data_IF_341204387769
#
_entry.id   IF_341204387769
#
_cell.length_a   1.000
_cell.length_b   1.000
_cell.length_c   1.000
_cell.angle_alpha   90.00
_cell.angle_beta   90.00
_cell.angle_gamma   90.00
#
_symmetry.space_group_name_H-M   'P 1'
#
loop_
_entity.id
_entity.type
_entity.pdbx_description
1 polymer ?
#
# COMPACT_ATOMS: atom_id res chain seq x y z
N UNK A 1 -1.81 -10.94 -14.90
CA UNK A 1 -1.47 -11.58 -13.78
C UNK A 1 0.12 -11.58 -13.63
N UNK A 2 0.66 -11.57 -14.71
CA UNK A 2 2.12 -11.42 -14.68
C UNK A 2 3.14 -10.65 -15.00
N UNK A 3 2.43 -9.16 -14.37
CA UNK A 3 3.37 -7.64 -13.94
C UNK A 3 4.26 -7.92 -13.03
N UNK A 4 3.45 -8.64 -11.86
CA UNK A 4 4.64 -8.65 -10.32
C UNK A 4 5.53 -9.47 -10.21
N UNK A 5 6.30 -10.02 -11.31
CA UNK A 5 7.77 -10.20 -11.21
C UNK A 5 8.50 -9.95 -12.10
N UNK A 6 8.06 -8.48 -12.47
CA UNK A 6 9.07 -7.95 -13.44
C UNK A 6 10.04 -7.03 -13.02
N UNK A 7 9.58 -6.36 -11.57
CA UNK A 7 10.36 -6.29 -10.44
C UNK A 7 11.44 -6.84 -9.22
N UNK A 8 11.59 -7.56 -10.03
CA UNK A 8 12.50 -8.57 -8.80
C UNK A 8 13.95 -8.32 -8.54
N UNK A 9 15.02 -7.47 -8.93
CA UNK A 9 15.73 -6.85 -7.78
C UNK A 9 15.65 -6.03 -6.78
N UNK A 10 14.40 -5.17 -7.18
CA UNK A 10 14.19 -4.14 -5.44
C UNK A 10 13.72 -5.15 -4.54
N UNK A 11 12.19 -5.79 -5.02
CA UNK A 11 11.75 -6.78 -3.87
C UNK A 11 12.51 -7.33 -3.33
N UNK A 12 13.47 -8.63 -3.63
CA UNK A 12 14.07 -9.67 -3.58
C UNK A 12 15.27 -8.72 -2.61
N UNK A 13 15.72 -7.49 -2.50
CA UNK A 13 16.53 -6.39 -1.85
C UNK A 13 16.03 -6.20 -0.38
N UNK A 14 14.92 -5.37 -0.47
CA UNK A 14 13.60 -5.22 0.31
C UNK A 14 13.66 -6.42 1.48
N UNK A 15 13.40 -7.89 0.51
CA UNK A 15 13.16 -8.66 1.67
C UNK A 15 14.42 -9.29 2.47
N UNK A 16 15.54 -9.18 1.74
CA UNK A 16 16.48 -9.92 2.23
C UNK A 16 17.09 -8.67 3.28
N UNK A 17 16.91 -7.51 3.21
CA UNK A 17 17.40 -6.40 4.12
C UNK A 17 16.54 -6.41 5.54
N UNK A 18 15.02 -6.88 5.11
CA UNK A 18 14.34 -6.91 6.52
C UNK A 18 14.86 -8.65 7.00
N UNK A 19 14.82 -9.22 6.58
CA UNK A 19 15.61 -10.74 6.64
C UNK A 19 16.09 -10.44 7.98
N UNK A 20 17.61 -10.04 7.30
CA UNK A 20 19.08 -9.69 8.10
C UNK A 20 18.82 -8.77 9.29
N UNK A 21 17.98 -7.49 9.56
CA UNK A 21 17.71 -6.77 10.19
C UNK A 21 16.63 -7.16 11.32
N UNK A 22 16.02 -8.31 11.27
CA UNK A 22 15.37 -9.26 12.18
C UNK A 22 16.01 -10.60 12.98
N UNK A 23 16.87 -10.97 11.68
CA UNK A 23 18.12 -11.82 12.57
C UNK A 23 19.11 -11.29 13.77
N UNK A 24 19.47 -10.12 12.96
CA UNK A 24 20.50 -9.74 13.56
C UNK A 24 20.30 -8.48 15.18
N UNK A 25 18.83 -7.66 14.63
CA UNK A 25 18.79 -7.19 16.07
C UNK A 25 17.87 -7.74 16.59
N UNK A 26 16.64 -8.62 16.54
CA UNK A 26 15.78 -9.39 16.95
C UNK A 26 16.64 -10.86 17.51
N UNK A 27 17.52 -11.38 17.06
CA UNK A 27 18.29 -12.44 17.07
C UNK A 27 19.70 -12.16 18.36
N UNK A 28 20.03 -10.93 18.15
CA UNK A 28 20.92 -10.51 19.31
C UNK A 28 20.47 -10.36 20.69
N UNK A 29 19.39 -9.66 20.79
CA UNK A 29 18.26 -9.30 22.10
C UNK A 29 17.98 -10.95 22.45
N UNK A 30 17.93 -11.92 21.77
CA UNK A 30 17.45 -13.52 22.34
C UNK A 30 18.77 -14.25 22.52
N UNK A 31 19.76 -14.02 21.73
CA UNK A 31 21.15 -14.74 22.84
C UNK A 31 21.26 -13.97 23.92
N UNK A 32 20.83 -12.71 24.20
CA UNK A 32 21.28 -12.20 25.69
C UNK A 32 20.13 -12.92 26.62
N UNK A 33 18.65 -12.71 26.16
CA UNK A 33 17.70 -13.20 27.23
C UNK A 33 17.84 -15.09 27.49
N UNK A 34 18.59 -15.86 26.32
CA UNK A 34 18.28 -16.82 26.16
C UNK A 34 20.01 -17.00 27.35
N UNK A 35 20.82 -16.17 27.49
CA UNK A 35 21.82 -16.55 28.34
C UNK A 35 21.25 -16.06 29.71
N UNK A 36 20.59 -15.44 29.88
CA UNK A 36 20.13 -15.20 31.27
C UNK A 36 19.06 -16.17 31.74
N UNK A 37 18.17 -16.40 30.70
CA UNK A 37 16.72 -16.96 31.94
C UNK A 37 16.76 -18.66 31.31
N UNK A 38 17.74 -18.92 29.94
CA UNK A 38 17.46 -20.11 28.96
C UNK A 38 17.06 -19.82 27.97
N UNK A 39 16.98 -21.02 27.04
CA UNK A 39 16.55 -20.79 25.18
C UNK A 39 15.15 -21.00 25.41
N UNK A 40 13.94 -21.34 26.39
CA UNK A 40 13.07 -21.52 25.90
C UNK A 40 12.23 -19.88 26.85
N UNK A 41 12.39 -20.10 27.68
CA UNK A 41 12.04 -18.35 28.70
C UNK A 41 12.92 -17.62 28.05
N UNK A 42 14.08 -17.19 27.83
CA UNK A 42 14.25 -16.22 26.89
C UNK A 42 13.11 -15.99 25.55
N UNK A 43 13.07 -16.97 24.61
CA UNK A 43 12.12 -16.69 23.68
C UNK A 43 10.27 -16.47 24.05
N UNK A 44 10.45 -17.08 25.07
CA UNK A 44 8.61 -16.39 25.51
C UNK A 44 8.99 -15.25 26.06
N UNK A 45 9.96 -15.17 26.43
CA UNK A 45 10.15 -13.32 27.17
C UNK A 45 10.15 -12.43 25.95
N UNK A 46 10.83 -12.91 24.60
CA UNK A 46 11.24 -11.85 23.71
C UNK A 46 10.18 -11.95 22.60
N UNK A 47 9.34 -13.02 22.52
CA UNK A 47 7.85 -12.99 22.01
C UNK A 47 7.14 -12.15 22.63
N UNK A 48 6.58 -12.01 23.38
CA UNK A 48 5.70 -11.74 24.33
C UNK A 48 5.94 -10.07 24.44
N UNK A 49 7.19 -9.43 24.58
CA UNK A 49 7.70 -7.78 24.62
C UNK A 49 7.70 -7.22 23.10
N UNK A 50 7.89 -8.40 21.90
CA UNK A 50 7.73 -8.16 20.60
C UNK A 50 6.22 -8.14 20.09
N UNK A 51 5.50 -9.07 20.45
CA UNK A 51 4.51 -9.00 20.12
C UNK A 51 3.18 -7.71 20.77
N UNK A 52 3.79 -7.80 22.13
CA UNK A 52 3.10 -6.61 23.08
C UNK A 52 3.48 -5.53 22.49
N UNK A 53 4.33 -4.67 22.29
CA UNK A 53 4.76 -3.50 21.34
C UNK A 53 4.16 -3.77 19.82
N UNK A 54 4.33 -4.51 19.39
CA UNK A 54 3.88 -4.16 17.83
C UNK A 54 2.26 -4.18 17.93
N UNK A 55 1.41 -4.41 19.47
CA UNK A 55 0.43 -4.74 19.41
C UNK A 55 0.15 -2.70 19.61
N UNK A 56 1.03 -2.25 20.88
CA UNK A 56 0.63 -0.63 20.60
C UNK A 56 0.84 0.14 19.40
N UNK A 57 1.89 -0.28 18.38
CA UNK A 57 2.50 0.31 17.50
C UNK A 57 1.29 0.25 16.57
N UNK A 58 0.84 -0.50 16.39
CA UNK A 58 -0.17 -1.15 15.36
C UNK A 58 -1.83 -0.53 15.87
N UNK A 59 -2.12 -0.15 17.26
CA UNK A 59 -3.18 0.70 17.64
C UNK A 59 -2.64 1.75 17.10
N UNK A 60 -1.37 2.22 17.37
CA UNK A 60 -1.07 3.50 16.73
C UNK A 60 -1.23 3.41 15.29
N UNK A 61 -1.12 3.00 14.38
CA UNK A 61 -1.37 3.17 13.17
C UNK A 61 -3.14 2.63 12.89
N UNK A 62 -3.55 2.01 13.05
CA UNK A 62 -4.79 1.39 12.83
C UNK A 62 -5.78 3.35 13.67
N UNK A 63 -5.26 3.71 14.64
CA UNK A 63 -6.25 4.37 15.20
C UNK A 63 -5.58 6.12 15.06
N UNK A 64 -4.82 6.34 14.90
CA UNK A 64 -3.98 7.45 15.04
C UNK A 64 -3.55 7.75 16.19
N UNK A 65 -3.45 8.96 16.41
CA UNK A 65 -3.49 9.66 18.13
C UNK A 65 -4.78 9.43 19.07
N UNK A 66 -4.65 8.50 19.94
CA UNK A 66 -5.93 8.95 21.02
C UNK A 66 -6.06 10.19 21.55
N UNK A 67 -7.28 10.73 21.17
CA UNK A 67 -7.62 12.32 21.58
C UNK A 67 -7.52 12.54 23.12
N UNK A 68 -7.36 10.88 23.90
CA UNK A 68 -7.61 10.98 25.22
C UNK A 68 -5.89 11.72 25.84
N UNK A 69 -4.98 11.94 25.14
CA UNK A 69 -3.73 12.54 25.39
C UNK A 69 -3.48 14.01 25.14
N UNK A 70 -4.23 14.33 24.98
CA UNK A 70 -4.07 16.09 24.49
C UNK A 70 -2.97 16.10 23.16
N UNK A 71 -2.48 15.37 22.46
CA UNK A 71 -1.89 15.48 21.41
C UNK A 71 -2.77 15.56 20.19
N UNK A 72 -2.55 16.49 18.75
CA UNK A 72 -3.11 17.07 17.67
C UNK A 72 -2.61 16.62 16.49
N UNK A 73 -2.98 16.55 15.79
CA UNK A 73 -2.14 16.15 14.35
C UNK A 73 -2.01 15.22 13.41
N UNK A 74 -1.86 13.55 14.14
CA UNK A 74 -2.30 12.30 13.77
C UNK A 74 -3.37 11.95 13.31
N UNK A 75 -3.14 11.77 11.57
CA UNK A 75 -4.51 11.16 10.99
C UNK A 75 -4.34 9.38 11.39
N UNK A 76 -5.37 8.84 11.00
CA UNK A 76 -5.31 7.31 10.94
C UNK A 76 -4.63 6.66 9.73
N UNK A 77 -4.36 5.67 10.10
CA UNK A 77 -3.89 4.75 8.80
C UNK A 77 -2.63 5.36 8.53
N UNK A 78 -1.53 5.55 9.19
CA UNK A 78 -0.48 5.87 8.66
C UNK A 78 0.89 4.66 9.09
N UNK A 79 0.12 3.61 9.34
CA UNK A 79 0.74 2.17 9.04
C UNK A 79 1.01 1.33 8.26
N UNK A 80 1.69 0.18 7.72
CA UNK A 80 1.33 0.15 6.69
C UNK A 80 -0.01 -0.03 5.12
N UNK A 81 0.45 1.13 4.36
CA UNK A 81 -1.15 1.53 3.57
C UNK A 81 -1.42 0.37 2.64
N UNK A 82 -2.50 -0.09 2.28
CA UNK A 82 -2.94 -0.26 1.07
C UNK A 82 -2.93 0.68 -0.03
N UNK A 83 -4.02 0.49 -1.53
CA UNK A 83 -3.97 1.15 -2.21
C UNK A 83 -4.77 2.68 -1.89
N UNK A 84 -3.80 3.39 -2.17
CA UNK A 84 -5.08 4.67 -2.12
C UNK A 84 -5.89 4.97 -2.77
N UNK A 85 -6.80 5.82 -2.73
CA UNK A 85 -8.07 6.43 -4.12
C UNK A 85 -7.13 6.99 -4.85
N UNK A 86 -7.17 6.55 -6.02
CA UNK A 86 -6.73 6.67 -7.22
C UNK A 86 -8.06 7.01 -8.52
N UNK A 87 -7.36 7.57 -9.38
CA UNK A 87 -8.07 6.97 -10.26
C UNK A 87 -7.53 6.20 -11.91
N UNK A 88 -8.11 5.27 -12.04
CA UNK A 88 -7.89 4.25 -12.88
C UNK A 88 -8.71 4.23 -14.23
N UNK A 89 -7.74 4.15 -15.69
CA UNK A 89 -8.43 3.92 -16.75
C UNK A 89 -9.05 2.50 -17.05
N UNK A 90 -10.61 2.46 -17.21
CA UNK A 90 -11.18 1.75 -17.55
C UNK A 90 -11.52 0.93 -18.95
N UNK A 91 -11.47 1.87 -20.01
CA UNK A 91 -11.82 2.04 -21.29
C UNK A 91 -11.02 2.81 -22.26
N UNK A 92 -10.78 2.58 -23.27
CA UNK A 92 -9.99 3.39 -24.15
C UNK A 92 -10.74 3.30 -25.71
N UNK A 93 -11.42 4.40 -26.07
CA UNK A 93 -11.98 4.34 -27.84
C UNK A 93 -11.43 5.43 -28.34
N UNK A 94 -11.37 5.14 -29.67
CA UNK A 94 -11.47 6.45 -30.67
C UNK A 94 -13.06 6.72 -31.50
N UNK A 95 -14.01 6.18 -31.13
CA UNK A 95 -15.13 6.12 -31.07
C UNK A 95 -16.09 6.08 -30.12
N UNK A 96 -17.28 5.51 -30.19
CA UNK A 96 -17.98 5.51 -28.55
C UNK A 96 -17.62 3.63 -28.09
N UNK A 97 -17.62 4.35 -26.82
CA UNK A 97 -17.20 3.07 -25.78
C UNK A 97 -18.77 2.57 -25.28
N UNK A 98 -18.54 1.35 -24.96
CA UNK A 98 -19.53 0.19 -24.29
C UNK A 98 -18.69 -0.28 -23.13
N UNK A 99 -18.92 -0.27 -21.75
CA UNK A 99 -18.42 -0.72 -20.86
C UNK A 99 -19.79 -1.46 -20.40
N UNK A 100 -19.30 -3.11 -20.01
CA UNK A 100 -20.28 -3.49 -18.41
C UNK A 100 -20.19 -3.19 -17.66
N UNK A 101 -19.03 -2.52 -16.74
CA UNK A 101 -18.78 -2.10 -15.69
C UNK A 101 -19.44 -0.67 -15.26
N UNK A 102 -19.61 0.02 -16.07
CA UNK A 102 -20.05 1.49 -16.38
C UNK A 102 -21.42 1.92 -17.65
N UNK A 103 -22.86 1.82 -17.33
CA UNK A 103 -23.47 1.74 -18.65
C UNK A 103 -23.60 2.97 -19.05
N UNK A 104 -23.18 3.65 -18.08
CA UNK A 104 -23.59 5.60 -18.37
C UNK A 104 -22.14 5.32 -19.52
N UNK A 105 -21.15 4.63 -19.77
CA UNK A 105 -19.76 5.07 -20.83
C UNK A 105 -20.44 5.36 -22.80
N UNK A 106 -21.46 4.31 -22.83
CA UNK A 106 -21.83 4.75 -23.98
C UNK A 106 -22.51 6.63 -24.05
N UNK A 107 -22.84 7.06 -23.16
CA UNK A 107 -23.92 8.15 -23.70
C UNK A 107 -22.84 9.42 -23.52
N UNK A 108 -21.56 8.66 -23.29
CA UNK A 108 -20.67 10.35 -23.62
C UNK A 108 -20.05 10.43 -25.35
N UNK A 109 -20.26 11.64 -25.46
CA UNK A 109 -20.41 12.76 -24.56
C UNK A 109 -22.14 12.92 -24.67
N UNK A 110 -22.60 13.64 -23.93
CA UNK A 110 -24.36 14.16 -23.09
C UNK A 110 -24.59 13.19 -22.06
N UNK A 111 -24.85 13.52 -20.96
CA UNK A 111 -26.00 13.49 -20.38
C UNK A 111 -26.02 11.91 -19.89
N UNK A 112 -25.90 11.66 -18.69
CA UNK A 112 -25.27 12.41 -16.97
C UNK A 112 -23.42 12.92 -17.13
N UNK A 113 -23.26 12.55 -18.44
CA UNK A 113 -21.61 13.51 -18.19
C UNK A 113 -21.61 15.46 -18.34
N UNK A 114 -20.81 15.84 -17.74
CA UNK A 114 -20.96 17.78 -17.22
C UNK A 114 -19.57 17.59 -16.99
N UNK A 115 -19.15 18.97 -17.31
CA UNK A 115 -18.27 19.87 -17.14
C UNK A 115 -17.41 19.59 -15.70
N UNK A 116 -16.55 19.93 -14.84
CA UNK A 116 -16.25 19.76 -13.49
C UNK A 116 -16.81 21.11 -13.07
N UNK A 117 -17.45 20.40 -11.65
CA UNK A 117 -18.02 21.25 -10.54
C UNK A 117 -17.54 21.05 -9.49
N UNK A 118 -17.45 22.12 -8.46
CA UNK A 118 -17.26 22.28 -7.40
C UNK A 118 -15.48 21.12 -6.66
N UNK A 119 -15.99 20.00 -6.03
CA UNK A 119 -14.85 19.30 -5.23
C UNK A 119 -14.52 18.54 -6.80
N UNK A 120 -14.94 18.30 -7.71
CA UNK A 120 -14.11 17.94 -8.96
C UNK A 120 -13.09 18.66 -9.53
N UNK A 121 -13.14 20.38 -9.97
CA UNK A 121 -11.90 20.89 -10.48
C UNK A 121 -10.64 20.38 -9.66
N UNK A 122 -10.47 20.22 -8.27
CA UNK A 122 -9.09 20.01 -7.89
C UNK A 122 -8.82 18.13 -8.71
N UNK A 123 -9.68 17.43 -8.99
CA UNK A 123 -9.50 15.90 -9.42
C UNK A 123 -8.91 16.16 -10.75
N UNK A 124 -9.00 16.98 -11.84
CA UNK A 124 -8.44 17.46 -12.60
C UNK A 124 -6.97 16.71 -13.24
N UNK A 125 -5.96 17.24 -12.21
CA UNK A 125 -4.93 17.30 -12.21
C UNK A 125 -4.59 15.88 -11.76
N UNK A 126 -5.13 15.18 -11.32
CA UNK A 126 -5.37 13.50 -10.78
C UNK A 126 -5.69 12.60 -11.97
N UNK A 127 -6.84 12.94 -12.58
CA UNK A 127 -7.38 12.56 -13.50
C UNK A 127 -6.49 12.52 -15.23
N UNK A 128 -5.64 13.54 -15.19
CA UNK A 128 -4.61 13.44 -15.78
C UNK A 128 -3.67 13.24 -15.92
N UNK A 129 -3.02 13.41 -14.79
CA UNK A 129 -1.74 12.08 -14.61
C UNK A 129 -1.99 10.95 -14.61
N UNK A 130 -3.41 10.10 -14.80
CA UNK A 130 -3.67 8.64 -14.67
C UNK A 130 -3.61 8.63 -15.78
N UNK A 131 -4.74 9.31 -16.39
CA UNK A 131 -4.44 9.12 -18.07
C UNK A 131 -3.35 8.92 -18.63
N UNK A 132 -2.27 10.18 -18.36
CA UNK A 132 -1.18 10.47 -18.93
C UNK A 132 -0.13 9.14 -18.92
N UNK A 133 -0.27 8.29 -17.36
CA UNK A 133 0.82 7.34 -17.14
C UNK A 133 0.49 6.49 -17.55
N UNK A 134 -1.38 5.78 -17.88
CA UNK A 134 -1.80 4.77 -18.83
C UNK A 134 -1.50 5.01 -19.82
N UNK A 135 -1.29 5.88 -20.52
CA UNK A 135 -1.25 6.09 -22.06
C UNK A 135 0.25 5.89 -22.80
N UNK A 136 1.34 6.19 -21.34
CA UNK A 136 2.79 6.18 -21.67
C UNK A 136 2.64 4.44 -20.99
N UNK A 137 2.13 3.86 -20.60
CA UNK A 137 2.33 2.65 -20.22
C UNK A 137 2.09 1.42 -21.17
N UNK A 138 0.91 2.10 -21.91
CA UNK A 138 0.61 1.70 -23.04
C UNK A 138 1.12 1.58 -24.44
N UNK A 139 1.84 2.41 -24.28
CA UNK A 139 2.27 3.30 -26.03
C UNK A 139 3.78 2.11 -25.64
N UNK A 140 4.27 2.21 -24.59
CA UNK A 140 5.40 1.48 -23.84
C UNK A 140 5.42 0.27 -24.66
N UNK A 141 4.46 -0.75 -23.69
CA UNK A 141 4.00 -2.04 -24.11
C UNK A 141 3.67 -2.56 -26.07
N UNK A 142 3.35 -1.35 -26.13
CA UNK A 142 2.87 -1.42 -27.90
C UNK A 142 4.14 -1.37 -28.74
N UNK A 143 5.05 -0.60 -28.51
CA UNK A 143 6.68 -0.25 -29.05
C UNK A 143 7.26 -1.63 -28.60
N UNK A 144 7.06 -2.14 -27.15
CA UNK A 144 7.74 -3.35 -26.96
C UNK A 144 7.73 -4.50 -27.77
N UNK A 145 6.27 -4.90 -28.36
CA UNK A 145 5.75 -5.35 -28.77
C UNK A 145 6.41 -5.79 -30.67
N UNK A 146 6.63 -4.41 -31.13
CA UNK A 146 7.29 -3.68 -32.50
C UNK A 146 8.61 -3.75 -32.57
N UNK A 147 9.14 -4.12 -31.52
CA UNK A 147 10.54 -4.92 -31.53
C UNK A 147 11.24 -2.74 -31.42
N UNK A 148 10.75 -2.01 -30.89
CA UNK A 148 10.98 -0.35 -30.96
C UNK A 148 11.11 -0.48 -29.25
N UNK A 149 12.77 0.03 -29.09
CA UNK A 149 13.21 -0.04 -27.80
C UNK A 149 13.00 1.05 -27.39
N UNK A 150 12.12 0.96 -25.99
CA UNK A 150 11.74 2.73 -24.96
C UNK A 150 12.53 2.97 -24.39
N UNK A 151 13.62 4.18 -24.90
CA UNK A 151 14.67 4.72 -24.29
C UNK A 151 14.40 5.34 -22.63
N UNK A 152 14.99 4.95 -21.58
CA UNK A 152 14.94 5.90 -20.54
C UNK A 152 15.32 7.38 -20.58
N UNK A 153 14.70 8.49 -19.98
CA UNK A 153 14.37 9.78 -20.49
C UNK A 153 15.92 10.71 -20.12
N UNK A 154 16.93 9.78 -19.58
CA UNK A 154 17.88 10.74 -19.65
C UNK A 154 18.68 10.44 -20.95
N UNK A 155 18.37 10.03 -22.10
CA UNK A 155 19.42 9.21 -23.54
C UNK A 155 18.63 10.28 -24.29
N UNK A 156 19.59 10.82 -24.96
CA UNK A 156 19.20 11.51 -26.33
C UNK A 156 18.02 10.87 -27.63
N UNK A 157 17.11 10.65 -27.91
CA UNK A 157 16.54 9.96 -28.60
C UNK A 157 17.49 9.91 -30.49
N UNK A 158 17.49 8.76 -30.52
CA UNK A 158 18.05 7.94 -31.76
C UNK A 158 17.25 7.31 -32.76
N UNK A 159 17.16 6.99 -34.10
CA UNK A 159 16.14 6.30 -34.81
C UNK A 159 15.99 5.10 -34.52
N UNK A 160 16.78 4.50 -33.10
CA UNK A 160 16.18 3.01 -33.22
C UNK A 160 15.66 3.13 -31.19
N UNK A 161 15.37 4.72 -30.99
CA UNK A 161 14.70 4.20 -29.33
C UNK A 161 13.91 5.98 -29.27
N UNK A 162 12.41 5.43 -28.88
CA UNK A 162 11.44 6.72 -28.57
C UNK A 162 11.95 7.00 -27.16
N UNK A 163 11.87 7.84 -26.61
CA UNK A 163 10.96 8.22 -25.55
C UNK A 163 9.56 8.87 -25.20
N UNK A 164 8.53 7.78 -24.28
CA UNK A 164 7.73 7.99 -24.33
C UNK A 164 7.29 8.18 -22.86
N UNK A 165 7.23 9.64 -22.39
CA UNK A 165 6.53 10.52 -20.88
C UNK A 165 5.23 10.14 -21.10
N UNK A 166 4.82 10.35 -19.97
CA UNK A 166 3.32 10.86 -19.38
C UNK A 166 3.24 12.14 -19.96
N UNK A 167 4.50 12.94 -19.83
CA UNK A 167 4.28 14.36 -20.61
C UNK A 167 3.81 14.53 -21.85
N UNK A 168 4.25 13.34 -22.58
CA UNK A 168 4.05 13.31 -24.41
C UNK A 168 2.85 13.54 -24.97
N UNK A 169 1.62 13.04 -23.70
CA UNK A 169 0.36 13.04 -24.00
C UNK A 169 -0.71 14.23 -23.23
N UNK A 170 -1.04 15.14 -24.48
CA UNK A 170 -1.89 15.74 -23.99
C UNK A 170 -3.35 15.48 -23.08
N UNK A 171 -3.77 15.88 -22.77
CA UNK A 171 -5.26 15.87 -21.67
C UNK A 171 -6.36 16.77 -22.07
N UNK A 172 -7.30 16.81 -22.69
CA UNK A 172 -8.05 17.81 -22.24
C UNK A 172 -9.44 17.24 -22.68
N UNK A 173 -10.70 18.41 -21.90
CA UNK A 173 -12.05 17.90 -22.25
C UNK A 173 -12.79 17.01 -21.25
N UNK A 174 -12.22 17.52 -19.98
CA UNK A 174 -12.19 16.25 -19.15
C UNK A 174 -13.91 16.67 -18.89
N UNK A 175 -14.96 15.59 -18.82
CA UNK A 175 -16.04 15.39 -17.96
C UNK A 175 -16.37 14.65 -17.13
N UNK A 176 -17.01 14.98 -16.10
CA UNK A 176 -17.17 13.84 -15.12
C UNK A 176 -18.08 13.53 -15.29
N UNK A 177 -18.58 12.26 -14.32
CA UNK A 177 -20.11 11.20 -14.10
C UNK A 177 -20.48 10.97 -13.24
N UNK A 178 -21.21 10.06 -12.39
CA UNK A 178 -21.50 9.47 -11.32
C UNK A 178 -21.94 8.02 -11.96
N UNK A 179 -22.03 7.12 -11.06
CA UNK A 179 -22.05 5.60 -11.28
C UNK A 179 -22.43 4.64 -9.61
N UNK A 180 -23.91 4.75 -8.90
CA UNK A 180 -23.61 4.12 -7.94
C UNK A 180 -22.63 4.51 -6.90
N UNK A 181 -22.36 6.20 -6.69
CA UNK A 181 -21.06 6.39 -5.96
C UNK A 181 -19.89 6.18 -5.88
N UNK A 182 -19.54 5.62 -7.12
CA UNK A 182 -18.29 5.74 -7.75
C UNK A 182 -18.20 7.16 -8.62
N UNK A 183 -17.21 8.08 -8.48
CA UNK A 183 -16.71 8.98 -9.58
C UNK A 183 -16.17 8.45 -10.91
N UNK A 184 -16.65 8.99 -12.34
CA UNK A 184 -16.47 8.68 -13.49
C UNK A 184 -15.39 9.80 -14.09
N UNK A 185 -14.49 9.49 -14.34
CA UNK A 185 -14.22 10.87 -15.28
C UNK A 185 -14.51 10.27 -17.01
N UNK A 186 -14.21 10.87 -18.11
CA UNK A 186 -13.66 10.66 -19.27
C UNK A 186 -13.53 12.16 -19.83
N UNK A 187 -12.41 11.59 -20.65
CA UNK A 187 -10.85 12.56 -21.22
C UNK A 187 -10.62 12.14 -22.80
N UNK A 188 -10.17 13.27 -23.55
CA UNK A 188 -9.59 13.08 -24.96
C UNK A 188 -8.21 13.71 -24.51
N UNK A 189 -7.40 12.52 -25.03
CA UNK A 189 -6.43 12.94 -25.17
C UNK A 189 -5.40 12.41 -26.42
N UNK A 190 -4.17 13.03 -27.24
CA UNK A 190 -3.49 12.68 -28.11
C UNK A 190 -2.19 12.93 -27.95
N UNK A 191 -1.07 12.12 -28.86
CA UNK A 191 0.27 12.38 -28.75
C UNK A 191 0.36 13.96 -29.29
N UNK A 192 1.58 14.16 -28.95
CA UNK A 192 2.06 15.72 -28.61
C UNK A 192 2.65 15.85 -29.98
N UNK A 193 3.10 14.62 -30.86
CA UNK A 193 3.86 14.82 -31.98
C UNK A 193 2.94 14.05 -33.34
N UNK A 194 0.89 14.15 -32.94
CA UNK A 194 0.54 13.45 -33.64
C UNK A 194 0.02 12.00 -33.71
N UNK A 195 -1.44 12.17 -33.70
CA UNK A 195 -2.05 10.99 -33.95
C UNK A 195 -3.95 10.99 -33.82
N UNK A 196 -4.31 10.11 -33.71
CA UNK A 196 -6.02 10.05 -33.65
C UNK A 196 -6.23 10.79 -31.94
N UNK A 197 -7.40 11.26 -31.68
CA UNK A 197 -7.76 11.69 -30.19
C UNK A 197 -8.21 10.31 -30.01
N UNK A 198 -7.99 10.10 -28.85
CA UNK A 198 -8.59 8.87 -27.91
C UNK A 198 -9.31 9.39 -26.74
N UNK A 199 -10.57 9.00 -26.56
CA UNK A 199 -11.34 9.13 -25.89
C UNK A 199 -11.25 7.87 -24.60
N UNK A 200 -10.63 8.31 -23.59
CA UNK A 200 -10.20 7.52 -22.03
C UNK A 200 -11.31 7.81 -21.16
N UNK A 201 -11.88 6.72 -20.64
CA UNK A 201 -12.88 6.56 -19.31
C UNK A 201 -11.97 6.38 -18.26
N UNK A 202 -12.13 6.51 -17.21
CA UNK A 202 -11.47 6.65 -15.64
C UNK A 202 -13.10 6.27 -14.60
N UNK A 203 -12.27 5.62 -14.03
CA UNK A 203 -13.45 6.00 -12.60
C UNK A 203 -12.52 5.71 -11.20
N UNK A 204 -12.93 6.29 -10.25
CA UNK A 204 -12.39 6.57 -9.23
C UNK A 204 -11.99 5.37 -8.19
N UNK A 205 -11.24 4.83 -8.09
CA UNK A 205 -10.53 3.39 -7.36
C UNK A 205 -10.84 4.31 -5.60
N UNK A 206 -11.72 3.88 -4.42
CA UNK A 206 -11.86 4.11 -2.73
C UNK A 206 -10.61 4.03 -2.47
N UNK A 207 -9.96 2.96 -3.17
CA UNK A 207 -8.22 2.59 -1.99
C UNK A 207 -9.13 1.50 -1.42
N UNK A 208 -8.07 0.71 -0.60
CA UNK A 208 -8.13 -0.12 0.26
C UNK A 208 -7.17 0.22 1.99
N UNK A 209 -6.87 1.73 2.09
CA UNK A 209 -5.91 2.03 2.62
C UNK A 209 -5.81 1.49 4.23
N UNK A 210 -6.64 0.95 4.80
CA UNK A 210 -6.97 0.45 6.24
C UNK A 210 -6.65 -0.96 6.22
N UNK A 211 -6.67 -1.48 5.30
CA UNK A 211 -6.49 -3.19 5.46
C UNK A 211 -5.26 -3.77 5.94
N UNK A 212 -3.90 -3.34 5.40
CA UNK A 212 -3.02 -3.43 6.16
C UNK A 212 -2.26 -3.10 7.28
N UNK A 213 -3.16 -2.07 7.92
CA UNK A 213 -2.74 -1.51 9.15
C UNK A 213 -3.66 -2.33 9.85
N UNK A 214 -4.57 -3.13 9.50
CA UNK A 214 -5.51 -3.73 10.44
C UNK A 214 -5.29 -5.16 10.74
N UNK A 215 -4.56 -5.51 9.04
CA UNK A 215 -4.22 -6.89 9.27
C UNK A 215 -2.79 -7.31 10.42
N UNK A 216 -1.86 -6.15 10.62
CA UNK A 216 -0.87 -5.99 11.19
C UNK A 216 -1.33 -5.90 13.24
N UNK A 217 -2.42 -5.18 13.39
CA UNK A 217 -3.02 -5.00 14.39
C UNK A 217 -3.83 -6.54 15.31
N UNK A 218 -4.17 -6.95 13.81
CA UNK A 218 -4.73 -8.44 14.37
C UNK A 218 -3.96 -9.50 14.10
N UNK A 219 -3.18 -9.65 13.74
CA UNK A 219 -1.66 -10.52 13.58
C UNK A 219 -0.98 -10.36 14.44
N UNK A 220 -0.88 -9.18 15.43
CA UNK A 220 -0.06 -8.51 17.07
C UNK A 220 -0.85 -8.57 17.78
N UNK A 221 -2.08 -9.40 17.85
CA UNK A 221 -3.11 -9.97 19.12
C UNK A 221 -2.68 -10.83 19.05
N UNK A 222 -3.06 -11.97 18.25
CA UNK A 222 -2.97 -13.32 17.93
C UNK A 222 -1.67 -13.70 18.45
N UNK A 223 -0.25 -13.37 17.90
CA UNK A 223 0.75 -13.56 18.27
C UNK A 223 0.93 -13.10 20.04
N UNK A 224 0.44 -12.34 20.90
CA UNK A 224 0.80 -11.95 21.87
C UNK A 224 -0.35 -13.01 22.77
N UNK A 225 -1.53 -13.29 22.36
CA UNK A 225 -2.86 -13.81 23.24
C UNK A 225 -2.16 -15.33 23.34
N UNK A 226 -1.10 -16.16 22.16
CA UNK A 226 -1.03 -17.26 22.02
C UNK A 226 0.48 -17.13 22.78
N UNK A 227 1.72 -16.36 23.09
CA UNK A 227 2.47 -16.58 23.61
C UNK A 227 2.53 -16.26 25.14
N UNK A 228 1.19 -15.45 25.77
CA UNK A 228 1.75 -15.06 27.07
C UNK A 228 0.97 -16.20 27.91
N UNK A 229 0.20 -16.92 27.89
CA UNK A 229 -0.22 -18.12 28.82
C UNK A 229 1.15 -18.97 28.68
N UNK A 230 1.75 -19.03 27.28
CA UNK A 230 3.03 -20.38 27.34
C UNK A 230 4.01 -19.72 28.43
N UNK A 231 4.36 -18.61 28.49
CA UNK A 231 5.21 -17.57 29.39
C UNK A 231 4.86 -17.96 30.97
N UNK A 232 3.19 -17.71 30.95
CA UNK A 232 2.74 -17.79 32.61
C UNK A 232 3.05 -19.62 33.11
N UNK A 233 2.76 -20.33 32.23
CA UNK A 233 3.17 -21.59 32.10
C UNK A 233 4.42 -22.01 32.72
N UNK A 234 5.73 -21.57 31.84
CA UNK A 234 6.54 -21.55 31.80
C UNK A 234 7.21 -20.78 33.38
N UNK A 235 6.81 -19.78 33.69
CA UNK A 235 7.25 -18.86 34.54
C UNK A 235 6.73 -20.21 35.94
N UNK A 236 5.93 -20.17 36.20
CA UNK A 236 4.94 -20.98 37.27
C UNK A 236 5.74 -22.29 37.41
N UNK A 237 6.39 -23.36 36.19
CA UNK A 237 7.09 -24.38 36.44
C UNK A 237 8.20 -24.03 36.84
N UNK A 238 9.09 -22.82 36.53
CA UNK A 238 10.59 -22.71 37.29
C UNK A 238 10.12 -22.12 38.24
N UNK A 239 9.10 -21.22 39.20
CA UNK A 239 9.52 -21.11 40.25
C UNK A 239 9.01 -22.40 41.30
N UNK A 240 8.24 -23.31 40.67
CA UNK A 240 7.92 -24.35 41.79
C UNK A 240 9.03 -25.11 41.51
N UNK A 241 10.36 -25.22 40.65
CA UNK A 241 11.92 -25.92 40.88
C UNK A 241 12.65 -25.14 41.94
N UNK A 242 12.47 -24.26 41.60
CA UNK A 242 13.80 -22.90 42.27
C UNK A 242 13.15 -22.73 43.65
N UNK A 243 11.80 -22.69 44.18
CA UNK A 243 11.07 -22.43 45.50
C UNK A 243 10.44 -23.36 46.05
N UNK A 244 10.05 -24.46 45.67
CA UNK A 244 9.62 -26.13 45.76
C UNK A 244 7.69 -25.41 45.97
N UNK A 245 7.66 -23.86 45.03
CA UNK A 245 5.90 -23.40 45.18
C UNK A 245 6.17 -23.03 45.99
N UNK A 246 6.90 -21.91 47.09
CA UNK A 246 6.54 -21.12 48.29
C UNK A 246 7.13 -20.26 47.33
N UNK A 247 6.51 -18.83 47.94
CA UNK A 247 7.61 -17.53 47.90
C UNK A 247 8.29 -17.39 48.98
N UNK A 248 9.50 -16.74 48.53
CA UNK A 248 10.35 -16.51 49.71
C UNK A 248 10.21 -15.63 50.45
N UNK A 249 10.35 -15.65 51.56
CA UNK A 249 9.82 -15.22 52.88
C UNK A 249 10.00 -13.15 52.77
N UNK A 250 9.37 -12.64 52.56
CA UNK A 250 9.21 -10.91 52.46
C UNK A 250 9.66 -10.38 53.54
N UNK A 251 11.07 -9.63 52.89
CA UNK A 251 12.09 -9.06 53.86
C UNK A 251 11.86 -7.83 53.47
N UNK A 252 10.71 -6.85 53.69
CA UNK A 252 10.64 -5.44 53.16
C UNK A 252 10.12 -4.98 54.61
N UNK A 253 10.73 -3.40 54.46
CA UNK A 253 9.87 -2.47 55.90
C UNK A 253 8.68 -2.48 55.30
N UNK A 254 7.77 -2.49 56.67
CA UNK A 254 6.34 -2.47 56.56
C UNK A 254 6.01 -0.84 56.51
#
# INVERSE_FOLDING_TARGET
MMGFLADTPIFWKGVVVVACALILFVGSVYVLLSAVFGLRMGYLVLAVSFFGWLVLLSLLWVLGQPKILGVTGTLPNLGPRGTEPHWQVYASSTGTASSSRFPTTPNYPGPPWHLPKGVEKPSIASVTSAVQKYLAQQASEQFAKQGIAVCTPTSSPTATCLTVDPTTFLVQDIEFSGFHGTSLAAAHSFFTFGGPQITLYVYRDKGNVNVYSWSFFLASIVGFAIHVPFLDRAEKKRKGILTGGTAPPWYGPA
#
